data_IF_316958512016
#
_entry.id   IF_316958512016
#
_cell.length_a   1.000
_cell.length_b   1.000
_cell.length_c   1.000
_cell.angle_alpha   90.00
_cell.angle_beta   90.00
_cell.angle_gamma   90.00
#
_symmetry.space_group_name_H-M   'P 1'
#
loop_
_entity.id
_entity.type
_entity.pdbx_description
1 polymer ?
#
# COMPACT_ATOMS: atom_id res chain seq x y z
N UNK A 1 9.47 -5.92 12.92
CA UNK A 1 8.71 -4.54 13.05
C UNK A 1 7.59 -4.34 13.71
N UNK A 2 6.12 -4.69 14.03
CA UNK A 2 5.47 -4.30 14.59
C UNK A 2 5.88 -4.12 15.94
N UNK A 3 6.15 -5.18 16.98
CA UNK A 3 6.44 -5.14 18.71
C UNK A 3 7.79 -4.02 18.60
N UNK A 4 8.66 -3.34 17.49
CA UNK A 4 9.60 -2.83 17.49
C UNK A 4 9.13 -1.20 17.81
N UNK A 5 8.34 -0.60 16.95
CA UNK A 5 7.69 0.50 16.30
C UNK A 5 7.03 0.46 17.84
N UNK A 6 6.02 -0.54 18.15
CA UNK A 6 5.31 0.16 19.31
C UNK A 6 6.42 0.00 20.55
N UNK A 7 7.55 -0.90 20.44
CA UNK A 7 8.95 -0.59 22.34
C UNK A 7 9.65 1.00 21.84
N UNK A 8 9.34 1.44 20.13
CA UNK A 8 10.08 2.55 20.01
C UNK A 8 8.50 4.05 20.24
N UNK A 9 7.54 3.88 20.17
CA UNK A 9 6.42 4.71 20.40
C UNK A 9 6.13 4.38 21.82
N UNK A 10 6.98 3.79 23.09
CA UNK A 10 6.02 3.14 24.20
C UNK A 10 4.64 2.74 24.57
N UNK A 11 4.55 2.16 23.35
CA UNK A 11 3.10 1.43 23.74
C UNK A 11 3.62 -0.06 23.93
N UNK A 12 3.01 0.03 25.42
CA UNK A 12 3.27 -1.42 26.27
C UNK A 12 2.17 -2.47 25.60
N UNK A 13 2.30 -3.60 25.33
CA UNK A 13 1.86 -4.57 24.54
C UNK A 13 1.21 -5.58 25.20
N UNK A 14 0.45 -6.15 26.01
CA UNK A 14 -0.31 -7.29 26.73
C UNK A 14 0.64 -8.39 26.38
N UNK A 15 1.49 -8.90 27.29
CA UNK A 15 2.14 -10.34 27.24
C UNK A 15 0.91 -11.70 26.84
N UNK A 16 0.95 -11.69 25.76
CA UNK A 16 -0.60 -13.21 25.04
C UNK A 16 0.08 -13.24 24.13
N UNK A 17 -0.66 -15.10 23.90
CA UNK A 17 -0.36 -15.51 22.56
C UNK A 17 -1.00 -15.66 21.77
N UNK A 18 -0.66 -15.77 20.03
CA UNK A 18 -2.01 -15.94 19.04
C UNK A 18 -1.44 -16.74 18.17
N UNK A 19 -2.78 -17.18 17.26
CA UNK A 19 -2.21 -17.89 15.89
C UNK A 19 -3.02 -16.88 14.98
N UNK A 20 -2.33 -16.71 14.14
CA UNK A 20 -2.70 -15.46 12.77
C UNK A 20 -2.88 -16.91 11.55
N UNK A 21 -4.03 -17.23 11.13
CA UNK A 21 -4.46 -18.00 9.74
C UNK A 21 -5.22 -16.72 8.57
N UNK A 22 -4.46 -17.04 7.19
CA UNK A 22 -4.68 -16.76 6.37
C UNK A 22 -6.20 -17.19 5.44
N UNK A 23 -7.25 -16.62 5.34
CA UNK A 23 -8.52 -17.25 3.54
C UNK A 23 -7.97 -15.77 2.92
N UNK A 24 -7.95 -16.10 1.46
CA UNK A 24 -8.00 -14.97 0.39
C UNK A 24 -8.89 -15.35 -0.73
N UNK A 25 -9.72 -14.77 -1.17
CA UNK A 25 -10.15 -15.02 -2.64
C UNK A 25 -9.49 -13.93 -3.56
N UNK A 26 -8.33 -13.65 -3.29
CA UNK A 26 -7.75 -13.00 -4.33
C UNK A 26 -7.15 -13.46 -4.97
N UNK A 27 -7.00 -13.78 -6.46
CA UNK A 27 -6.48 -15.09 -7.09
C UNK A 27 -4.93 -14.19 -7.20
N UNK A 28 -4.38 -15.33 -7.34
CA UNK A 28 -2.46 -15.07 -7.47
C UNK A 28 -2.20 -14.70 -8.52
N UNK A 29 -1.56 -13.13 -8.37
CA UNK A 29 -0.63 -13.06 -9.62
C UNK A 29 -1.94 -12.45 -10.58
N UNK A 30 -2.84 -11.94 -10.74
CA UNK A 30 -3.86 -10.92 -11.22
C UNK A 30 -3.43 -9.35 -11.38
N UNK A 31 -3.12 -9.07 -10.31
CA UNK A 31 -2.84 -7.43 -10.45
C UNK A 31 -4.10 -7.01 -9.43
N UNK A 32 -4.34 -7.53 -8.60
CA UNK A 32 -5.52 -7.50 -7.51
C UNK A 32 -4.68 -7.08 -6.02
N UNK A 33 -3.39 -6.81 -5.89
CA UNK A 33 -2.44 -6.61 -4.61
C UNK A 33 -2.18 -7.57 -3.88
N UNK A 34 -2.86 -8.67 -4.26
CA UNK A 34 -3.07 -9.95 -3.00
C UNK A 34 -1.48 -10.37 -1.86
N UNK A 35 -0.74 -9.61 -2.35
CA UNK A 35 0.19 -10.20 -1.44
C UNK A 35 0.35 -9.19 -0.39
N UNK A 36 0.32 -7.71 -0.81
CA UNK A 36 0.79 -6.47 0.28
C UNK A 36 -0.93 -6.54 1.21
N UNK A 37 -2.33 -7.00 0.50
CA UNK A 37 -3.13 -7.16 1.41
C UNK A 37 -2.97 -8.54 2.52
N UNK A 38 -2.04 -8.82 2.64
CA UNK A 38 -2.13 -10.24 3.73
C UNK A 38 -1.13 -9.26 4.96
N UNK A 39 -0.26 -8.45 4.47
CA UNK A 39 0.49 -7.54 5.32
C UNK A 39 -0.34 -6.17 6.01
N UNK A 40 -1.42 -5.86 5.12
CA UNK A 40 -2.24 -4.95 5.68
C UNK A 40 -3.06 -5.70 6.48
N UNK A 41 -3.96 -7.00 6.25
CA UNK A 41 -4.61 -7.30 6.85
C UNK A 41 -3.50 -8.02 8.33
N UNK A 42 -2.36 -8.27 8.26
CA UNK A 42 -1.62 -8.54 9.56
C UNK A 42 -1.70 -7.69 10.49
N UNK A 43 -1.25 -6.26 9.75
CA UNK A 43 -1.36 -4.93 11.22
C UNK A 43 -2.60 -4.82 11.59
N UNK A 44 -3.57 -5.00 10.80
CA UNK A 44 -4.99 -4.64 11.21
C UNK A 44 -5.38 -5.85 12.39
N UNK A 45 -5.16 -6.91 12.24
CA UNK A 45 -5.19 -8.15 13.14
C UNK A 45 -4.37 -7.74 14.83
N UNK A 46 -2.96 -7.77 14.29
CA UNK A 46 -2.44 -6.79 15.46
C UNK A 46 -2.70 -5.70 16.30
N UNK A 47 -2.93 -4.92 15.60
CA UNK A 47 -3.55 -3.50 16.18
C UNK A 47 -5.38 -4.13 16.60
N UNK A 48 -6.17 -4.83 16.24
CA UNK A 48 -7.33 -5.55 17.02
C UNK A 48 -6.88 -6.60 18.32
N UNK A 49 -6.42 -7.29 18.13
CA UNK A 49 -5.55 -8.17 18.60
C UNK A 49 -4.85 -7.41 20.28
N UNK A 50 -4.51 -6.16 19.91
CA UNK A 50 -3.35 -5.84 21.26
C UNK A 50 -4.52 -4.54 21.77
N UNK A 51 -6.19 -4.07 21.17
CA UNK A 51 -6.21 -3.24 21.20
C UNK A 51 -5.72 -2.05 21.01
N UNK A 52 -5.30 -1.90 20.17
CA UNK A 52 -4.94 -0.45 19.35
C UNK A 52 -5.73 0.22 18.01
N UNK A 53 -5.64 1.23 18.45
CA UNK A 53 -6.55 2.64 17.29
C UNK A 53 -5.85 3.52 16.27
N UNK A 54 -6.21 4.19 15.81
CA UNK A 54 -6.12 5.01 14.87
C UNK A 54 -4.88 6.20 15.97
N UNK A 55 -5.23 5.96 16.97
CA UNK A 55 -4.18 7.47 18.31
C UNK A 55 -2.99 6.41 18.28
N UNK A 56 -2.94 5.57 18.26
CA UNK A 56 -1.71 4.79 18.80
C UNK A 56 -0.67 4.52 17.35
N UNK A 57 -1.58 4.26 15.78
CA UNK A 57 -0.94 4.13 14.90
C UNK A 57 -1.41 5.16 13.99
N UNK A 58 -1.17 6.33 13.73
CA UNK A 58 -2.02 7.16 12.59
C UNK A 58 -2.13 6.32 11.46
N UNK A 59 -3.17 6.27 10.82
CA UNK A 59 -4.03 5.76 10.06
C UNK A 59 -3.72 6.26 8.64
N UNK A 60 -2.79 7.99 8.28
CA UNK A 60 -1.92 7.73 7.36
C UNK A 60 -0.92 7.26 7.18
N UNK A 61 0.18 6.92 8.31
CA UNK A 61 1.49 6.18 8.58
C UNK A 61 1.34 4.65 7.93
N UNK A 62 0.16 4.28 8.44
CA UNK A 62 0.48 2.36 8.33
C UNK A 62 0.22 2.15 6.95
N UNK A 63 0.01 2.97 5.70
CA UNK A 63 0.48 2.72 4.59
C UNK A 63 2.04 2.71 4.35
N UNK A 64 2.33 3.36 5.01
CA UNK A 64 4.22 3.12 4.96
C UNK A 64 4.79 2.23 6.08
N UNK A 65 4.08 2.33 6.78
CA UNK A 65 4.53 0.82 8.03
C UNK A 65 4.52 -0.21 7.23
N UNK A 66 3.22 -0.91 6.26
CA UNK A 66 3.09 -2.14 5.93
C UNK A 66 3.73 -2.13 4.76
N UNK A 67 4.52 -1.09 3.89
CA UNK A 67 5.56 -0.90 3.00
C UNK A 67 6.56 -0.97 3.20
N UNK A 68 7.25 -0.25 4.44
CA UNK A 68 8.37 -0.51 4.90
C UNK A 68 8.62 -2.24 6.11
N UNK A 69 7.43 -3.31 6.23
CA UNK A 69 7.52 -4.20 6.33
C UNK A 69 7.93 -5.30 4.89
N UNK A 70 7.53 -4.79 3.73
CA UNK A 70 7.64 -5.70 2.28
C UNK A 70 8.99 -5.18 1.95
N UNK A 71 9.56 -4.22 2.01
CA UNK A 71 10.91 -4.08 1.26
C UNK A 71 12.17 -3.90 2.43
N UNK A 72 11.71 -3.92 3.95
CA UNK A 72 12.89 -3.80 4.92
C UNK A 72 13.39 -5.43 5.60
N UNK A 73 12.12 -6.03 5.58
CA UNK A 73 12.06 -7.30 6.11
C UNK A 73 11.98 -8.50 5.28
N UNK A 74 11.25 -7.96 4.00
CA UNK A 74 10.71 -9.14 3.23
C UNK A 74 11.84 -9.01 1.90
N UNK A 75 12.32 -7.88 1.72
CA UNK A 75 13.43 -7.19 0.85
C UNK A 75 12.56 -6.93 -0.66
N UNK A 76 11.18 -7.20 -0.78
CA UNK A 76 10.09 -6.94 -2.14
C UNK A 76 9.90 -5.58 -2.41
N UNK A 77 11.07 -5.62 -3.68
CA UNK A 77 10.15 -3.90 -4.40
C UNK A 77 9.04 -3.43 -4.54
N UNK A 78 8.46 -2.83 -3.69
CA UNK A 78 6.90 -2.38 -3.75
C UNK A 78 6.22 -0.92 -3.62
N UNK A 79 5.25 -0.46 -4.13
CA UNK A 79 4.70 0.74 -4.14
C UNK A 79 3.69 0.90 -2.59
N UNK A 80 3.42 1.91 -2.37
CA UNK A 80 2.52 2.70 -1.55
C UNK A 80 1.11 2.31 -1.84
N UNK A 81 0.56 2.50 -3.34
CA UNK A 81 -0.65 2.54 -3.85
C UNK A 81 -1.38 1.18 -3.39
N UNK A 82 -1.01 -0.45 -3.13
CA UNK A 82 -2.07 -1.26 -2.53
C UNK A 82 -2.33 -0.95 -0.93
N UNK A 83 -1.32 -0.49 -0.70
CA UNK A 83 -1.69 -0.16 1.29
C UNK A 83 -2.08 0.91 1.86
N UNK A 84 -2.16 1.94 0.95
CA UNK A 84 -3.41 2.65 1.10
C UNK A 84 -4.86 2.44 0.95
N UNK A 85 -5.29 2.09 -0.39
CA UNK A 85 -6.57 1.69 -0.71
C UNK A 85 -6.74 -0.02 0.17
N UNK A 86 -5.81 -0.46 0.65
CA UNK A 86 -6.39 -1.39 1.51
C UNK A 86 -7.09 -1.28 3.28
N UNK A 87 -6.22 0.06 3.26
CA UNK A 87 -5.98 0.72 4.91
C UNK A 87 -7.20 1.45 4.88
N UNK A 88 -7.71 2.14 3.75
CA UNK A 88 -8.74 3.31 3.82
C UNK A 88 -10.45 3.09 3.05
N UNK A 89 -9.75 1.59 2.00
CA UNK A 89 -10.87 1.08 1.34
C UNK A 89 -11.69 1.97 0.89
N UNK A 90 -12.66 1.56 -0.53
CA UNK A 90 -13.60 2.24 -0.85
C UNK A 90 -13.03 2.82 -2.52
N UNK A 91 -13.23 4.34 -2.65
CA UNK A 91 -12.72 4.68 -3.47
C UNK A 91 -12.00 6.04 -3.29
N UNK A 92 -10.65 6.18 -3.86
CA UNK A 92 -9.28 6.71 -3.02
C UNK A 92 -8.87 7.55 -4.09
N UNK A 93 -8.69 9.28 -3.80
CA UNK A 93 -7.67 10.09 -4.84
C UNK A 93 -6.26 9.76 -3.92
N UNK A 94 -5.07 9.65 -4.53
CA UNK A 94 -3.53 9.43 -3.57
C UNK A 94 -2.62 10.18 -4.43
N UNK A 95 -2.28 11.09 -3.78
CA UNK A 95 -0.81 11.68 -3.67
C UNK A 95 0.42 11.85 -3.38
N UNK A 96 0.75 10.60 -3.99
CA UNK A 96 2.44 10.97 -3.72
C UNK A 96 3.45 11.39 -3.23
N UNK A 97 3.36 12.85 -3.57
CA UNK A 97 4.47 14.06 -3.93
C UNK A 97 5.53 13.64 -2.55
N UNK A 98 7.16 13.97 -3.40
CA UNK A 98 8.21 13.30 -3.05
C UNK A 98 7.92 14.31 -1.62
N UNK A 99 7.51 15.70 -1.54
CA UNK A 99 7.47 16.82 -0.60
C UNK A 99 6.67 16.51 0.67
N UNK A 100 5.24 16.03 0.32
CA UNK A 100 4.81 15.36 0.86
C UNK A 100 5.23 14.11 1.84
N UNK A 101 5.97 12.90 1.77
CA UNK A 101 6.25 11.48 1.49
C UNK A 101 7.60 12.26 2.64
N UNK A 102 8.36 12.50 2.04
CA UNK A 102 9.57 13.40 2.71
C UNK A 102 9.35 14.06 3.98
N UNK A 103 8.44 15.18 3.97
CA UNK A 103 8.46 15.95 5.03
C UNK A 103 7.14 15.63 6.10
N UNK A 104 6.31 14.55 5.99
CA UNK A 104 5.12 13.81 6.92
C UNK A 104 5.80 12.34 7.07
N UNK A 105 6.10 11.92 6.47
CA UNK A 105 6.71 10.31 6.23
C UNK A 105 5.12 9.39 5.39
N UNK A 106 4.09 10.13 5.19
CA UNK A 106 2.97 9.77 4.04
C UNK A 106 2.32 10.47 3.29
N UNK A 107 1.82 10.24 2.08
CA UNK A 107 1.10 10.67 1.00
C UNK A 107 -0.20 11.56 1.40
N UNK A 108 -1.08 12.26 0.59
CA UNK A 108 -2.67 12.83 0.53
C UNK A 108 -3.35 11.78 0.24
N UNK A 109 -4.54 11.19 0.72
CA UNK A 109 -5.13 10.27 0.82
C UNK A 109 -6.83 11.13 0.83
N UNK A 110 -7.53 11.25 -0.43
CA UNK A 110 -9.01 11.36 -0.29
C UNK A 110 -9.59 10.58 -0.75
N UNK A 111 -10.54 10.29 0.16
CA UNK A 111 -12.00 9.48 -0.03
C UNK A 111 -12.70 10.29 -1.08
N UNK A 112 -12.90 9.79 -2.35
CA UNK A 112 -13.98 9.81 -3.44
C UNK A 112 -15.11 9.40 -3.37
N UNK A 113 -16.55 10.08 -4.19
CA UNK A 113 -17.82 9.33 -3.03
C UNK A 113 -17.71 8.20 -4.26
N UNK A 114 -18.25 6.84 -3.85
CA UNK A 114 -18.27 5.86 -4.74
C UNK A 114 -19.56 6.15 -6.14
N UNK A 115 -20.62 6.80 -5.82
CA UNK A 115 -21.09 7.43 -6.18
C UNK A 115 -21.15 7.59 -8.10
N UNK A 116 -19.72 8.07 -8.00
CA UNK A 116 -19.41 8.93 -8.70
C UNK A 116 -18.20 7.99 -10.18
N UNK A 117 -18.06 6.68 -9.57
CA UNK A 117 -17.84 5.68 -10.35
C UNK A 117 -18.83 4.90 -11.18
N UNK A 118 -18.46 4.48 -12.73
CA UNK A 118 -18.98 3.67 -13.19
C UNK A 118 -19.52 2.22 -13.20
N UNK A 119 -20.30 1.43 -13.75
CA UNK A 119 -20.48 0.17 -13.48
C UNK A 119 -19.15 -0.38 -14.18
N UNK A 120 -18.31 -1.00 -14.03
CA UNK A 120 -17.10 -1.71 -14.49
C UNK A 120 -17.14 -3.17 -14.01
N UNK A 121 -16.86 -3.72 -14.89
CA UNK A 121 -16.91 -5.61 -15.04
C UNK A 121 -15.26 -5.91 -14.82
N UNK A 122 -15.05 -6.83 -14.28
CA UNK A 122 -14.13 -7.33 -13.90
C UNK A 122 -13.99 -8.43 -14.69
N UNK A 123 -12.73 -8.43 -15.10
CA UNK A 123 -12.22 -9.49 -16.10
C UNK A 123 -10.47 -9.35 -15.69
N UNK A 124 -10.45 -11.08 -15.68
CA UNK A 124 -9.10 -11.52 -15.32
C UNK A 124 -8.70 -12.62 -15.74
N UNK A 125 -7.36 -12.71 -16.56
CA UNK A 125 -6.52 -14.49 -17.04
C UNK A 125 -6.09 -14.66 -15.82
N UNK A 126 -6.16 -16.16 -15.95
CA UNK A 126 -5.67 -16.96 -14.72
C UNK A 126 -4.44 -17.53 -14.87
N UNK A 127 -3.47 -17.06 -15.91
CA UNK A 127 -2.32 -16.57 -16.27
C UNK A 127 -1.24 -15.98 -15.45
N UNK A 128 -0.62 -16.38 -14.65
CA UNK A 128 0.29 -15.55 -13.95
C UNK A 128 1.09 -14.75 -14.79
N UNK A 129 1.60 -13.21 -14.53
CA UNK A 129 2.52 -12.55 -14.94
C UNK A 129 3.73 -12.27 -13.91
N UNK A 130 5.15 -12.11 -13.93
CA UNK A 130 5.76 -11.74 -13.07
C UNK A 130 5.85 -9.96 -13.12
N UNK A 131 5.06 -9.42 -11.99
CA UNK A 131 4.66 -8.21 -12.02
C UNK A 131 6.28 -7.91 -11.44
N UNK A 132 7.48 -8.26 -11.05
CA UNK A 132 8.32 -7.95 -9.99
C UNK A 132 9.72 -7.67 -11.01
N UNK A 133 9.35 -8.15 -12.54
CA UNK A 133 10.47 -8.05 -13.33
C UNK A 133 10.19 -6.47 -14.14
N UNK A 134 8.50 -6.39 -14.57
CA UNK A 134 8.50 -5.34 -14.86
C UNK A 134 8.48 -3.56 -14.23
N UNK A 135 8.40 -3.80 -12.92
CA UNK A 135 8.29 -2.63 -11.69
C UNK A 135 10.21 -2.82 -11.34
N UNK A 136 10.69 -3.85 -11.66
CA UNK A 136 12.55 -3.03 -11.13
C UNK A 136 12.94 -2.94 -12.60
N UNK A 137 12.53 -2.93 -13.95
CA UNK A 137 13.09 -2.27 -14.95
C UNK A 137 12.46 -0.83 -14.88
N UNK A 138 11.24 -0.10 -14.64
CA UNK A 138 10.52 0.94 -14.70
C UNK A 138 11.54 2.06 -13.82
N UNK A 139 11.59 1.72 -12.61
CA UNK A 139 12.21 1.89 -11.29
C UNK A 139 13.48 2.66 -11.67
N UNK A 140 14.52 1.38 -12.67
CA UNK A 140 15.94 1.49 -13.27
C UNK A 140 15.77 2.86 -14.27
N UNK A 141 15.36 2.41 -15.28
CA UNK A 141 15.06 3.48 -16.61
C UNK A 141 14.84 5.25 -15.29
N UNK A 142 13.75 4.62 -14.64
CA UNK A 142 13.56 6.66 -13.95
C UNK A 142 14.73 7.04 -13.25
N UNK A 143 15.69 6.13 -12.64
CA UNK A 143 16.44 6.71 -11.64
C UNK A 143 18.10 6.84 -12.45
N UNK A 144 17.88 6.39 -13.99
CA UNK A 144 18.77 6.66 -14.37
C UNK A 144 18.67 7.72 -15.51
N UNK A 145 17.44 8.47 -15.02
CA UNK A 145 17.04 9.84 -15.58
C UNK A 145 16.67 9.62 -17.71
N UNK A 146 15.62 8.32 -18.12
CA UNK A 146 15.53 8.07 -19.01
C UNK A 146 13.86 8.84 -19.07
N UNK A 147 13.85 10.05 -19.75
CA UNK A 147 13.18 10.91 -20.18
C UNK A 147 11.85 10.21 -20.90
N UNK A 148 11.96 9.24 -21.05
CA UNK A 148 10.44 8.51 -21.85
C UNK A 148 9.62 7.59 -20.70
N UNK A 149 10.41 7.27 -19.88
CA UNK A 149 9.84 7.04 -18.28
C UNK A 149 9.34 8.63 -17.72
N UNK A 150 10.23 9.16 -17.63
CA UNK A 150 9.92 10.52 -16.72
C UNK A 150 8.15 10.97 -17.78
N UNK A 151 8.49 11.16 -18.62
CA UNK A 151 7.09 12.42 -19.16
C UNK A 151 5.85 11.51 -18.98
N UNK A 152 6.03 9.78 -19.38
CA UNK A 152 5.13 8.90 -19.18
C UNK A 152 4.68 8.97 -17.55
N UNK A 153 5.23 8.60 -16.60
CA UNK A 153 5.09 9.31 -15.11
C UNK A 153 3.72 10.47 -14.97
N UNK A 154 4.64 11.49 -15.32
CA UNK A 154 3.83 13.05 -15.24
C UNK A 154 2.53 12.54 -16.20
N UNK A 155 2.57 12.65 -17.77
CA UNK A 155 1.45 11.99 -18.22
C UNK A 155 -0.17 11.31 -16.86
N UNK A 156 0.40 10.07 -16.37
CA UNK A 156 -0.17 9.28 -15.74
C UNK A 156 -0.19 10.21 -14.53
N UNK A 157 0.12 10.91 -14.19
CA UNK A 157 -0.40 12.12 -12.58
C UNK A 157 -1.22 12.58 -13.36
N UNK A 158 -1.12 13.88 -14.47
CA UNK A 158 -2.47 14.33 -14.89
C UNK A 158 -3.74 13.55 -15.07
N UNK A 159 -3.24 12.48 -15.78
CA UNK A 159 -4.72 11.99 -16.22
C UNK A 159 -4.98 11.29 -15.08
N UNK A 160 -4.45 11.11 -13.83
CA UNK A 160 -5.22 10.99 -12.71
C UNK A 160 -5.79 12.13 -12.09
N UNK A 161 -5.29 12.81 -11.77
CA UNK A 161 -5.93 14.54 -11.41
C UNK A 161 -7.27 15.07 -12.28
N UNK A 162 -7.18 14.24 -13.55
CA UNK A 162 -8.61 14.59 -14.82
C UNK A 162 -9.36 14.40 -14.26
N UNK A 163 -8.79 12.86 -13.50
CA UNK A 163 -10.22 11.86 -13.26
C UNK A 163 -10.96 12.00 -12.27
N UNK A 164 -10.31 12.45 -11.23
CA UNK A 164 -10.81 12.82 -9.93
C UNK A 164 -12.15 13.59 -9.75
#
# INVERSE_FOLDING_TARGET
>A
RFYEHCSHAGIALAKRNFTLRYTTNVPRQVGLAGSSAIITATLQCLMGFYDLSDADIPKPLQPSFVLSVEMDELFIQAGLQDRVIQTYEGCMFMNFDRDLIEGRGYGEYERLPTSCLPFLWLAYLSDPSNSGKIHSDVKARWAAGDQTIIDGMAQFAKITDEGR
#
